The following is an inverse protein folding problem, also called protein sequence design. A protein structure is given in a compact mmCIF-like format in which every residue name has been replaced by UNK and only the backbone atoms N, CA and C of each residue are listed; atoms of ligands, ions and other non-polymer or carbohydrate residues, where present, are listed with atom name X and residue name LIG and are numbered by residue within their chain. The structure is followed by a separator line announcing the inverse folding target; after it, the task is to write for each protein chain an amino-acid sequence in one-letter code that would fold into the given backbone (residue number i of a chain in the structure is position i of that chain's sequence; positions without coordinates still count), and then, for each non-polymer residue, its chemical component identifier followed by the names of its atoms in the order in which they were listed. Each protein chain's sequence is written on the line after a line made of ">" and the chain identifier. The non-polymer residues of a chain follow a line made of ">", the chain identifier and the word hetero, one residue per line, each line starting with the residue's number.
data_IF_112857245849
#
_entry.id   IF_112857245849
#
_cell.length_a   1.000
_cell.length_b   1.000
_cell.length_c   1.000
_cell.angle_alpha   90.00
_cell.angle_beta   90.00
_cell.angle_gamma   90.00
#
_symmetry.space_group_name_H-M   'P 1'
#
loop_
_entity.id
_entity.type
_entity.pdbx_description
1 polymer ?
#
# COMPACT_ATOMS: atom_id res chain seq x y z
N UNK A 1 17.72 14.31 42.69
CA UNK A 1 17.94 13.64 41.31
C UNK A 1 18.81 13.22 41.13
N UNK A 2 19.01 11.75 40.74
CA UNK A 2 20.71 11.27 40.77
C UNK A 2 20.63 11.43 39.35
N UNK A 3 22.09 11.06 38.85
CA UNK A 3 22.59 10.80 37.53
C UNK A 3 21.72 10.57 36.67
N UNK A 4 21.36 9.26 37.01
CA UNK A 4 20.56 8.38 36.02
C UNK A 4 19.44 8.65 36.00
N UNK A 5 18.77 9.18 37.46
CA UNK A 5 17.24 9.81 37.10
C UNK A 5 17.27 11.15 36.16
N UNK A 6 18.19 11.46 36.21
CA UNK A 6 18.20 12.66 35.09
C UNK A 6 18.61 12.33 33.49
N UNK A 7 19.41 11.19 33.29
CA UNK A 7 19.30 10.76 31.82
C UNK A 7 18.30 9.78 31.26
N UNK A 8 17.56 9.11 32.64
CA UNK A 8 15.97 8.52 32.28
C UNK A 8 15.46 9.80 31.51
N UNK A 9 15.20 10.90 32.68
CA UNK A 9 14.25 12.12 32.05
C UNK A 9 14.71 12.82 30.69
N UNK A 10 16.05 13.11 30.30
CA UNK A 10 16.52 13.17 29.15
C UNK A 10 16.03 12.38 28.19
N UNK A 11 16.56 11.06 28.35
CA UNK A 11 15.68 10.08 27.32
C UNK A 11 14.28 9.90 26.85
N UNK A 12 13.25 9.98 27.96
CA UNK A 12 11.78 10.17 27.84
C UNK A 12 11.56 11.80 27.54
N UNK A 13 11.76 12.98 27.34
CA UNK A 13 11.76 13.58 26.57
C UNK A 13 12.24 13.47 25.25
N UNK A 14 13.39 12.82 25.03
CA UNK A 14 14.16 13.11 23.24
C UNK A 14 13.00 12.07 22.79
N UNK A 15 12.79 10.94 23.37
CA UNK A 15 11.84 10.03 22.36
C UNK A 15 10.39 10.22 22.36
N UNK A 16 9.85 11.17 23.68
CA UNK A 16 8.32 11.66 23.14
C UNK A 16 8.37 12.60 21.61
N UNK A 17 9.70 13.40 21.84
CA UNK A 17 9.81 14.53 20.74
C UNK A 17 9.85 13.23 18.82
N UNK A 18 10.80 12.15 19.12
CA UNK A 18 10.68 11.16 18.02
C UNK A 18 9.15 10.80 17.83
N UNK A 19 8.65 10.43 18.59
CA UNK A 19 7.19 9.86 18.55
C UNK A 19 6.10 10.83 18.04
N UNK A 20 6.62 12.71 17.83
CA UNK A 20 5.70 13.26 17.09
C UNK A 20 5.27 13.17 16.00
N UNK A 21 4.49 12.79 15.38
CA UNK A 21 4.48 12.54 13.86
C UNK A 21 4.98 13.87 12.56
N UNK A 22 5.60 13.87 11.90
CA UNK A 22 6.50 14.66 10.86
C UNK A 22 5.14 15.21 10.38
N UNK A 23 4.66 16.29 10.10
CA UNK A 23 3.50 16.66 9.17
C UNK A 23 3.48 17.11 8.13
N UNK A 24 2.70 17.08 6.50
CA UNK A 24 2.98 18.00 5.75
C UNK A 24 4.10 17.79 4.58
N UNK A 25 4.39 16.34 4.99
CA UNK A 25 5.52 15.68 3.99
C UNK A 25 5.07 15.09 3.10
N UNK A 26 5.38 15.57 1.52
CA UNK A 26 5.10 15.14 -0.02
C UNK A 26 5.18 14.09 0.08
N UNK A 27 4.77 13.11 -0.74
CA UNK A 27 4.75 11.43 -0.89
C UNK A 27 5.72 11.25 -1.78
N UNK A 28 6.17 12.54 -2.52
CA UNK A 28 7.59 12.34 -3.44
C UNK A 28 8.97 12.95 -3.11
N UNK A 29 8.94 13.53 -2.05
CA UNK A 29 10.32 13.58 -1.32
C UNK A 29 10.61 12.23 0.20
N UNK A 30 9.21 11.77 0.72
CA UNK A 30 9.65 10.85 0.98
C UNK A 30 9.81 9.60 0.48
N UNK A 31 9.24 9.07 -0.89
CA UNK A 31 10.00 8.32 -1.35
C UNK A 31 11.25 8.55 -2.09
N UNK A 32 11.81 9.57 -2.84
CA UNK A 32 13.14 10.02 -2.79
C UNK A 32 13.86 9.49 -1.96
N UNK A 33 13.89 9.82 -0.52
CA UNK A 33 14.18 9.51 0.89
C UNK A 33 14.65 8.10 1.29
N UNK A 34 13.62 7.39 1.22
CA UNK A 34 13.45 5.83 1.62
C UNK A 34 13.80 5.30 0.26
N UNK A 35 13.67 5.70 -1.20
CA UNK A 35 14.07 4.48 -2.72
C UNK A 35 15.72 5.26 -3.12
N UNK A 36 15.75 6.75 -2.96
CA UNK A 36 16.61 7.09 -4.23
C UNK A 36 15.58 7.33 -5.43
N UNK A 37 14.83 7.01 -5.65
CA UNK A 37 14.02 7.00 -6.60
C UNK A 37 12.50 8.68 -7.07
N UNK A 38 12.44 8.89 -8.15
CA UNK A 38 11.85 10.00 -8.11
C UNK A 38 10.77 9.98 -8.90
N UNK A 39 9.64 10.40 -7.76
CA UNK A 39 8.16 10.16 -7.88
C UNK A 39 7.61 11.23 -9.18
N UNK A 40 7.80 10.62 -10.93
CA UNK A 40 7.06 11.31 -11.64
C UNK A 40 5.75 11.89 -11.31
N UNK A 41 5.23 12.99 -11.77
CA UNK A 41 4.09 13.28 -12.02
C UNK A 41 3.07 12.69 -13.24
N UNK A 42 1.93 13.19 -13.15
CA UNK A 42 1.11 12.33 -14.08
C UNK A 42 0.69 13.11 -14.63
N UNK A 43 1.01 13.97 -16.17
CA UNK A 43 0.50 14.68 -16.89
C UNK A 43 -0.96 14.76 -17.81
N UNK A 44 -1.76 15.15 -17.53
CA UNK A 44 -3.00 14.82 -18.36
C UNK A 44 -2.65 15.45 -19.85
N UNK A 45 -2.00 16.42 -19.74
CA UNK A 45 -1.98 16.58 -21.07
C UNK A 45 -0.65 16.19 -22.61
N UNK A 46 0.21 15.52 -21.11
CA UNK A 46 0.99 14.52 -22.04
C UNK A 46 0.24 13.27 -22.86
N UNK A 47 0.47 13.00 -24.40
CA UNK A 47 -0.02 11.85 -25.09
C UNK A 47 0.16 10.77 -24.77
N UNK A 48 0.76 10.39 -23.61
CA UNK A 48 1.66 9.25 -23.52
C UNK A 48 0.80 8.91 -22.09
N UNK A 49 0.71 9.84 -21.19
CA UNK A 49 -0.19 9.52 -19.47
C UNK A 49 -0.97 9.45 -20.40
N UNK A 50 -2.06 10.17 -21.25
CA UNK A 50 -3.38 10.20 -21.37
C UNK A 50 -3.47 8.46 -21.95
N UNK A 51 -2.40 7.53 -22.64
CA UNK A 51 -2.84 6.65 -23.16
C UNK A 51 -2.63 5.52 -21.96
N UNK A 52 -1.57 6.09 -21.40
CA UNK A 52 -1.75 5.05 -19.55
C UNK A 52 -3.07 5.14 -19.20
N UNK A 53 -3.49 6.20 -18.85
CA UNK A 53 -4.71 6.43 -18.02
C UNK A 53 -6.15 5.77 -18.89
N UNK A 54 -5.98 5.21 -20.35
CA UNK A 54 -7.02 4.69 -21.09
C UNK A 54 -6.75 3.10 -20.94
N UNK A 55 -5.41 2.99 -21.09
CA UNK A 55 -5.31 1.53 -20.50
C UNK A 55 -5.39 0.95 -19.18
N UNK A 56 -5.40 2.03 -18.17
CA UNK A 56 -5.83 1.62 -16.33
C UNK A 56 -6.98 1.55 -16.25
N UNK A 57 -7.80 2.30 -17.09
CA UNK A 57 -9.57 2.68 -17.36
C UNK A 57 -10.31 1.30 -17.69
N UNK A 58 -9.45 0.59 -19.24
CA UNK A 58 -9.72 -0.77 -19.66
C UNK A 58 -9.05 -1.69 -18.55
N UNK A 59 -8.36 -2.06 -17.80
CA UNK A 59 -7.98 -2.91 -17.31
C UNK A 59 -8.82 -2.90 -15.80
N UNK A 60 -8.99 -1.79 -15.48
CA UNK A 60 -9.51 -1.46 -13.97
C UNK A 60 -11.24 -1.81 -14.09
N UNK A 61 -12.29 -1.64 -15.26
CA UNK A 61 -13.16 -2.07 -15.81
C UNK A 61 -12.90 -4.05 -16.26
N UNK A 62 -12.20 -4.19 -16.86
CA UNK A 62 -12.39 -5.75 -16.29
C UNK A 62 -11.98 -6.39 -15.37
N UNK A 63 -10.87 -5.66 -14.47
CA UNK A 63 -10.43 -6.72 -13.29
C UNK A 63 -12.03 -6.45 -12.25
N UNK A 64 -12.67 -5.23 -12.14
CA UNK A 64 -14.13 -5.01 -11.40
C UNK A 64 -15.20 -6.00 -12.04
N UNK A 65 -15.23 -6.13 -13.47
CA UNK A 65 -16.16 -7.07 -13.91
C UNK A 65 -15.65 -8.55 -13.50
N UNK A 66 -14.31 -9.06 -13.92
CA UNK A 66 -13.94 -10.34 -13.10
C UNK A 66 -14.27 -10.54 -11.92
N UNK A 67 -13.44 -10.01 -10.84
CA UNK A 67 -13.82 -10.24 -9.29
C UNK A 67 -15.25 -9.85 -8.86
N UNK A 68 -16.06 -8.72 -9.44
CA UNK A 68 -16.99 -9.15 -9.15
C UNK A 68 -18.02 -10.47 -9.38
N UNK A 69 -17.70 -11.06 -10.81
CA UNK A 69 -18.45 -12.02 -11.10
C UNK A 69 -17.74 -13.51 -10.70
N UNK A 70 -16.78 -13.54 -10.00
CA UNK A 70 -16.21 -14.87 -9.17
C UNK A 70 -16.70 -14.20 -7.68
N UNK A 71 -16.89 -12.82 -7.32
CA UNK A 71 -16.91 -12.93 -6.07
C UNK A 71 -15.37 -13.07 -4.92
N UNK A 72 -15.10 -11.80 -3.99
CA UNK A 72 -13.90 -12.44 -2.80
C UNK A 72 -14.75 -12.77 -1.64
N UNK A 73 -14.24 -14.39 -1.70
CA UNK A 73 -14.59 -14.77 0.12
C UNK A 73 -13.88 -14.85 0.99
N UNK A 74 -13.68 -13.69 1.90
CA UNK A 74 -12.53 -13.72 3.10
C UNK A 74 -13.86 -13.13 4.19
N UNK A 75 -13.74 -13.58 5.66
CA UNK A 75 -13.92 -13.10 6.75
C UNK A 75 -13.88 -11.51 6.92
N UNK A 76 -12.61 -11.25 6.60
CA UNK A 76 -12.49 -9.88 6.58
C UNK A 76 -12.25 -8.84 5.64
N UNK A 77 -13.26 -7.43 5.51
CA UNK A 77 -13.18 -6.77 4.70
C UNK A 77 -11.53 -6.22 4.49
N UNK A 78 -11.29 -6.32 5.24
CA UNK A 78 -9.37 -5.94 5.12
C UNK A 78 -8.46 -6.59 4.14
N UNK A 79 -9.13 -7.75 4.26
CA UNK A 79 -8.40 -8.46 3.51
C UNK A 79 -8.66 -8.98 1.75
N UNK A 80 -9.98 -7.93 1.56
CA UNK A 80 -10.45 -7.82 0.41
C UNK A 80 -9.47 -6.99 -0.69
N UNK A 81 -8.24 -6.34 -0.11
CA UNK A 81 -7.53 -5.44 -1.17
C UNK A 81 -6.68 -6.66 -1.51
N UNK A 82 -6.29 -7.41 -1.14
CA UNK A 82 -4.77 -8.38 -1.69
C UNK A 82 -5.72 -9.50 -2.52
N UNK A 83 -6.82 -9.53 -2.07
CA UNK A 83 -7.67 -10.64 -3.21
C UNK A 83 -7.87 -9.73 -4.49
N UNK A 84 -7.74 -8.64 -4.67
CA UNK A 84 -8.29 -7.42 -6.14
C UNK A 84 -6.68 -7.66 -6.71
N UNK A 85 -5.47 -7.73 -6.53
CA UNK A 85 -4.52 -7.47 -6.99
C UNK A 85 -4.22 -8.39 -8.35
N UNK A 86 -5.12 -9.73 -7.56
CA UNK A 86 -4.12 -10.88 -9.00
C UNK A 86 -5.50 -10.40 -10.17
N UNK A 87 -6.43 -10.01 -9.79
CA UNK A 87 -7.91 -9.37 -10.93
C UNK A 87 -6.81 -7.99 -11.84
N UNK A 88 -6.45 -7.53 -11.00
CA UNK A 88 -5.94 -6.15 -11.66
C UNK A 88 -4.86 -6.49 -12.68
N UNK A 89 -3.77 -7.86 -12.14
CA UNK A 89 -2.60 -7.65 -12.88
C UNK A 89 -2.73 -8.67 -13.60
N UNK A 90 -3.97 -9.62 -13.86
CA UNK A 90 -4.48 -10.33 -14.85
C UNK A 90 -4.99 -9.66 -16.23
N UNK A 91 -5.86 -8.26 -15.78
CA UNK A 91 -6.49 -7.36 -16.53
C UNK A 91 -5.76 -6.36 -17.17
N UNK A 92 -4.44 -5.99 -16.54
CA UNK A 92 -3.42 -5.54 -17.51
C UNK A 92 -2.70 -5.89 -18.34
N UNK A 93 -2.35 -7.49 -18.05
CA UNK A 93 -1.94 -8.75 -18.87
C UNK A 93 -2.53 -8.89 -20.34
N UNK A 94 -4.11 -8.80 -19.74
CA UNK A 94 -4.78 -9.21 -20.86
C UNK A 94 -4.52 -8.13 -21.86
N UNK A 95 -4.83 -6.90 -21.50
CA UNK A 95 -4.83 -5.84 -22.70
C UNK A 95 -3.58 -5.15 -23.24
N UNK A 96 -2.95 -6.17 -23.35
CA UNK A 96 -1.28 -6.49 -23.54
C UNK A 96 -0.12 -5.77 -22.88
N UNK A 97 -0.31 -5.02 -21.75
CA UNK A 97 0.92 -4.39 -20.93
C UNK A 97 1.48 -5.71 -20.20
N UNK A 98 2.55 -4.56 -19.61
CA UNK A 98 3.61 -6.02 -18.40
C UNK A 98 3.38 -5.50 -17.56
N UNK A 99 2.99 -6.59 -16.49
CA UNK A 99 2.30 -6.30 -15.19
C UNK A 99 2.65 -7.41 -14.53
N UNK A 100 3.30 -7.34 -13.29
CA UNK A 100 3.86 -8.09 -12.02
C UNK A 100 3.66 -7.60 -10.48
N UNK A 101 3.83 -8.27 -9.39
CA UNK A 101 4.37 -7.65 -8.56
C UNK A 101 5.90 -7.27 -8.77
N UNK A 102 5.67 -5.90 -8.26
CA UNK A 102 7.25 -5.16 -8.06
C UNK A 102 8.49 -6.61 -7.36
N UNK A 103 9.51 -5.98 -8.25
CA UNK A 103 11.22 -6.98 -8.05
C UNK A 103 11.53 -6.02 -6.76
N UNK A 104 12.62 -6.49 -6.07
CA UNK A 104 13.22 -5.86 -5.02
C UNK A 104 14.94 -5.30 -6.28
N UNK A 105 15.91 -4.56 -5.94
CA UNK A 105 17.48 -3.88 -6.43
C UNK A 105 17.73 -5.77 -6.64
N UNK A 106 17.33 -6.76 -5.37
CA UNK A 106 18.29 -8.13 -5.95
C UNK A 106 17.19 -8.98 -6.82
N UNK A 107 16.29 -8.51 -7.04
CA UNK A 107 15.38 -9.54 -8.08
C UNK A 107 14.57 -10.26 -7.40
N UNK A 108 14.28 -9.89 -6.01
CA UNK A 108 13.26 -10.76 -5.32
C UNK A 108 12.37 -10.07 -5.33
N UNK A 109 10.40 -11.21 -5.25
CA UNK A 109 9.77 -10.97 -5.52
C UNK A 109 9.17 -11.07 -3.61
N UNK A 110 8.58 -9.70 -3.43
CA UNK A 110 7.88 -9.65 -2.11
C UNK A 110 6.39 -9.59 -1.81
N UNK A 111 5.52 -10.12 -1.71
CA UNK A 111 4.42 -10.69 -1.37
C UNK A 111 3.87 -9.03 -0.91
N UNK A 112 4.03 -8.62 0.29
CA UNK A 112 4.06 -7.53 1.12
C UNK A 112 4.54 -6.21 0.96
N UNK A 113 4.30 -5.04 1.44
CA UNK A 113 4.88 -3.92 1.64
C UNK A 113 4.50 -2.89 -0.31
N UNK A 114 4.51 -1.79 -0.23
CA UNK A 114 4.57 -0.77 -1.26
C UNK A 114 5.98 -1.03 -2.50
N UNK A 115 4.86 -0.64 -3.35
CA UNK A 115 3.98 -0.83 -4.29
C UNK A 115 3.39 -2.56 -4.20
N UNK A 116 2.16 -2.36 -4.73
CA UNK A 116 1.56 -4.13 -5.03
C UNK A 116 1.75 -4.50 -6.39
N UNK A 117 1.81 -3.53 -7.62
CA UNK A 117 2.01 -3.84 -9.47
C UNK A 117 2.88 -2.76 -9.49
N UNK A 118 3.96 -3.57 -10.23
CA UNK A 118 4.77 -3.01 -11.32
C UNK A 118 4.02 -2.80 -12.61
N UNK A 119 4.03 -2.47 -13.24
CA UNK A 119 3.37 -1.66 -15.01
C UNK A 119 4.52 -1.29 -15.75
N UNK A 120 4.56 -1.80 -16.74
CA UNK A 120 5.49 -1.20 -17.76
C UNK A 120 4.10 -0.67 -19.31
N UNK A 121 4.09 0.78 -19.51
CA UNK A 121 3.01 0.99 -20.10
C UNK A 121 3.40 0.26 -21.55
N UNK A 122 3.10 1.05 -23.00
CA UNK A 122 3.22 0.67 -24.26
C UNK A 122 4.34 1.47 -24.64
N UNK A 123 4.74 2.44 -23.73
CA UNK A 123 6.07 3.01 -24.59
C UNK A 123 6.77 2.74 -23.59
N UNK A 124 6.65 1.56 -22.71
CA UNK A 124 8.15 1.07 -22.06
C UNK A 124 7.91 1.72 -20.70
N UNK A 125 7.59 2.53 -20.37
CA UNK A 125 7.50 3.81 -18.74
C UNK A 125 7.54 2.77 -17.49
N UNK A 126 8.58 2.54 -16.85
CA UNK A 126 8.12 2.13 -15.47
C UNK A 126 6.89 2.87 -14.74
N UNK A 127 5.42 2.51 -14.16
CA UNK A 127 4.72 2.62 -13.51
C UNK A 127 4.16 1.79 -12.05
N UNK A 128 3.98 2.08 -10.83
CA UNK A 128 3.47 1.52 -9.90
C UNK A 128 2.04 1.65 -9.48
N UNK A 129 1.19 0.49 -8.94
CA UNK A 129 0.01 0.87 -9.24
C UNK A 129 -0.09 0.02 -7.42
N UNK A 130 -0.83 1.14 -6.43
CA UNK A 130 -1.53 0.52 -5.39
C UNK A 130 -2.92 0.27 -5.74
N UNK A 131 -3.45 -0.73 -5.28
CA UNK A 131 -5.04 -1.31 -5.02
C UNK A 131 -5.34 -0.93 -3.79
N UNK A 132 -6.02 -0.29 -3.44
CA UNK A 132 -7.20 -0.06 -2.64
C UNK A 132 -8.70 -0.44 -2.73
N UNK A 133 -9.06 -0.87 -1.69
CA UNK A 133 -10.86 -0.64 -1.47
C UNK A 133 -11.59 0.16 -0.26
N UNK A 134 -12.18 0.32 -0.42
CA UNK A 134 -12.92 0.91 0.31
C UNK A 134 -14.88 0.48 0.16
N UNK A 135 -15.58 1.19 1.72
CA UNK A 135 -17.08 0.73 1.41
C UNK A 135 -17.57 2.64 1.41
N UNK A 136 -18.32 2.83 1.35
CA UNK A 136 -19.10 4.29 1.06
C UNK A 136 -19.23 5.09 2.27
N UNK A 137 -18.82 4.16 3.47
CA UNK A 137 -19.16 4.51 4.54
C UNK A 137 -18.08 5.34 5.09
N UNK A 138 -16.86 4.34 4.31
CA UNK A 138 -15.40 4.87 4.71
C UNK A 138 -14.92 5.72 3.69
N UNK A 139 -15.64 5.82 2.58
CA UNK A 139 -14.80 6.47 2.16
C UNK A 139 -14.04 8.25 2.31
N UNK A 140 -14.55 8.95 3.18
CA UNK A 140 -14.21 10.28 3.29
C UNK A 140 -13.57 10.19 4.61
N UNK A 141 -13.91 9.39 5.28
CA UNK A 141 -12.89 9.10 6.67
C UNK A 141 -11.45 9.69 7.27
N UNK A 142 -11.21 9.70 8.51
CA UNK A 142 -9.92 10.37 8.13
C UNK A 142 -8.78 9.41 8.86
N UNK A 143 -9.47 7.93 8.25
CA UNK A 143 -8.40 6.99 8.31
C UNK A 143 -7.45 6.06 7.84
N UNK A 144 -6.27 6.25 8.28
CA UNK A 144 -5.21 5.96 7.07
C UNK A 144 -5.38 4.97 6.26
N UNK A 145 -5.71 5.50 4.86
CA UNK A 145 -5.74 4.82 3.51
C UNK A 145 -4.63 4.65 2.81
N UNK A 146 -3.65 4.93 3.19
CA UNK A 146 -2.70 4.99 2.39
C UNK A 146 -1.21 4.94 3.03
N UNK A 147 -0.45 3.79 3.50
CA UNK A 147 1.03 3.98 4.33
C UNK A 147 2.05 2.86 3.17
N UNK A 148 3.41 3.93 3.77
CA UNK A 148 4.35 2.61 3.00
C UNK A 148 5.57 2.51 4.32
N UNK A 149 5.91 1.27 4.78
CA UNK A 149 6.97 1.25 5.59
C UNK A 149 8.64 1.34 4.88
N UNK A 150 9.75 2.19 5.15
CA UNK A 150 10.63 1.69 4.70
C UNK A 150 10.64 0.21 4.70
N UNK A 151 12.09 -0.55 3.95
CA UNK A 151 12.51 -1.68 3.82
C UNK A 151 13.44 -1.59 5.09
N UNK A 152 13.81 -3.06 5.87
CA UNK A 152 14.72 -3.36 7.01
C UNK A 152 16.13 -2.65 6.01
N UNK A 153 16.36 -3.30 5.18
CA UNK A 153 17.39 -3.05 3.95
C UNK A 153 16.94 -2.21 2.85
N UNK A 154 17.89 -1.30 2.53
CA UNK A 154 17.39 -0.42 1.48
C UNK A 154 17.52 -1.32 0.22
N UNK A 155 18.07 -1.75 -0.26
CA UNK A 155 18.18 -3.04 -1.07
C UNK A 155 16.96 -3.80 -1.69
N UNK A 156 16.04 -4.10 -0.12
CA UNK A 156 14.61 -4.53 -0.38
C UNK A 156 13.55 -4.19 -0.22
N UNK A 157 13.54 -2.51 -0.54
CA UNK A 157 12.49 -1.72 -1.14
C UNK A 157 12.57 -2.49 -2.62
N UNK A 158 10.70 -1.89 -2.69
CA UNK A 158 10.03 -2.46 -3.86
C UNK A 158 10.40 -0.92 -5.31
N UNK A 159 10.68 -0.04 -4.53
CA UNK A 159 10.68 1.41 -5.60
C UNK A 159 11.88 1.13 -6.12
N UNK A 160 12.47 1.20 -7.39
CA UNK A 160 13.41 0.85 -7.96
C UNK A 160 13.60 1.40 -9.14
N UNK A 161 13.00 2.07 -9.47
CA UNK A 161 12.66 2.88 -10.73
C UNK A 161 11.80 4.50 -10.17
N UNK A 162 12.13 5.31 -11.20
CA UNK A 162 11.64 6.69 -11.48
C UNK A 162 10.29 6.68 -12.73
N UNK A 163 9.25 6.67 -11.44
CA UNK A 163 8.23 6.21 -12.35
C UNK A 163 6.71 7.11 -11.96
N UNK A 164 5.90 7.13 -12.55
CA UNK A 164 4.60 7.56 -12.05
C UNK A 164 4.16 6.86 -10.43
N UNK A 165 3.04 6.88 -9.97
CA UNK A 165 2.67 5.96 -8.61
C UNK A 165 1.29 6.45 -8.25
N UNK A 166 0.43 5.50 -9.22
CA UNK A 166 -1.24 5.54 -9.03
C UNK A 166 -1.77 4.81 -8.32
N UNK A 167 -3.21 5.04 -7.40
CA UNK A 167 -3.57 4.35 -6.57
C UNK A 167 -4.78 3.73 -8.10
N UNK A 168 -5.28 2.42 -7.52
CA UNK A 168 -6.61 2.12 -8.30
C UNK A 168 -7.54 1.32 -6.79
N UNK A 169 -8.75 2.50 -6.88
CA UNK A 169 -9.34 2.33 -5.47
C UNK A 169 -11.12 1.68 -6.18
N UNK A 170 -11.15 0.56 -5.62
CA UNK A 170 -12.08 -0.40 -6.18
C UNK A 170 -13.05 -0.09 -4.63
N UNK A 171 -14.60 0.15 -4.97
CA UNK A 171 -15.78 0.47 -3.88
C UNK A 171 -16.32 -1.43 -3.96
N UNK A 172 -16.58 -1.47 -2.38
CA UNK A 172 -16.65 -3.34 -2.24
C UNK A 172 -17.80 -2.85 -1.43
N UNK A 173 -19.11 -3.77 -2.11
CA UNK A 173 -20.62 -4.18 -1.82
C UNK A 173 -19.95 -5.43 -1.47
N UNK A 174 -21.21 -5.82 -0.45
CA UNK A 174 -21.85 -7.36 0.37
C UNK A 174 -22.97 -7.74 -0.53
N UNK A 175 -22.62 -9.07 -0.98
CA UNK A 175 -23.76 -10.15 -1.18
C UNK A 175 -23.54 -11.10 -1.04
N UNK A 176 -24.80 -11.69 -0.58
CA UNK A 176 -25.35 -12.97 -0.37
C UNK A 176 -24.87 -13.91 -1.87
N UNK A 177 -24.27 -14.92 -2.13
CA UNK A 177 -23.73 -15.81 -3.22
C UNK A 177 -23.64 -17.14 -2.52
N UNK A 178 -24.34 -18.72 -2.80
CA UNK A 178 -24.17 -19.81 -2.87
C UNK A 178 -24.45 -19.76 -1.02
N UNK A 179 -25.18 -18.85 -0.60
CA UNK A 179 -25.22 -18.93 1.15
C UNK A 179 -24.19 -18.51 1.81
N UNK A 180 -23.16 -17.74 0.99
CA UNK A 180 -22.11 -17.23 1.51
C UNK A 180 -22.22 -15.58 1.54
N UNK A 181 -21.47 -14.76 2.67
CA UNK A 181 -21.14 -13.10 2.27
C UNK A 181 -19.83 -13.30 1.39
N UNK A 182 -20.30 -12.56 -0.31
CA UNK A 182 -19.08 -12.27 -0.85
C UNK A 182 -19.14 -10.98 -0.66
N UNK A 183 -17.59 -10.78 -1.11
CA UNK A 183 -17.20 -8.90 -1.07
C UNK A 183 -17.07 -8.94 -2.71
N UNK A 184 -17.46 -7.33 -2.97
CA UNK A 184 -17.86 -7.56 -4.99
C UNK A 184 -17.36 -6.07 -4.99
N UNK A 185 -16.41 -5.89 -5.77
CA UNK A 185 -16.32 -4.80 -6.52
C UNK A 185 -17.35 -4.32 -7.68
N UNK A 186 -17.90 -2.81 -7.13
CA UNK A 186 -19.16 -2.38 -7.98
C UNK A 186 -18.63 -1.12 -8.65
N UNK A 187 -17.25 -0.04 -8.34
CA UNK A 187 -17.27 0.79 -9.28
C UNK A 187 -15.43 0.95 -8.67
N UNK A 188 -15.12 1.81 -9.80
CA UNK A 188 -13.48 2.27 -8.98
C UNK A 188 -13.18 3.98 -9.68
N UNK A 189 -12.02 3.87 -9.16
CA UNK A 189 -11.61 5.05 -9.01
C UNK A 189 -9.90 5.30 -9.15
N UNK A 190 -9.34 6.25 -10.23
CA UNK A 190 -7.72 6.23 -9.90
C UNK A 190 -7.63 7.67 -10.13
N UNK A 191 -6.30 7.42 -9.01
CA UNK A 191 -5.58 8.59 -8.60
C UNK A 191 -3.98 8.82 -8.99
N UNK A 192 -3.65 9.55 -9.57
CA UNK A 192 -1.97 10.07 -9.06
C UNK A 192 -1.63 10.12 -7.97
N UNK A 193 -0.80 9.87 -7.31
CA UNK A 193 -0.43 10.45 -6.04
C UNK A 193 1.20 11.19 -5.79
N UNK A 194 1.31 11.62 -6.79
CA UNK A 194 2.36 12.71 -7.10
C UNK A 194 2.53 13.72 -6.01
N UNK A 195 1.42 14.60 -5.85
CA UNK A 195 1.33 15.85 -4.73
C UNK A 195 0.62 15.21 -4.05
N UNK A 196 0.68 14.05 -3.30
CA UNK A 196 0.05 12.99 -2.11
C UNK A 196 1.01 14.15 -1.16
N UNK A 197 0.15 14.72 0.10
CA UNK A 197 0.67 15.00 1.31
C UNK A 197 0.66 14.16 2.12
N UNK A 198 1.40 13.52 3.17
CA UNK A 198 1.34 12.75 4.06
C UNK A 198 2.07 13.36 5.52
N UNK A 199 1.69 12.07 6.37
CA UNK A 199 2.40 12.58 8.01
C UNK A 199 3.61 11.31 7.89
N UNK A 200 4.57 11.36 8.66
CA UNK A 200 5.83 10.11 8.88
C UNK A 200 5.32 9.80 10.34
N UNK A 201 4.64 8.67 10.59
CA UNK A 201 4.30 8.34 12.45
C UNK A 201 5.72 7.25 12.59
N UNK A 202 6.06 7.57 13.95
CA UNK A 202 6.81 6.56 14.63
C UNK A 202 5.99 5.47 15.27
N UNK A 203 6.31 3.96 15.95
CA UNK A 203 5.47 3.69 16.62
C UNK A 203 6.16 2.65 17.40
N UNK A 204 6.00 2.42 18.36
CA UNK A 204 6.52 1.66 19.09
C UNK A 204 6.25 -0.02 18.85
N UNK A 205 6.95 -0.48 18.64
CA UNK A 205 6.72 -2.34 18.02
C UNK A 205 7.67 -3.41 19.01
N UNK A 206 6.60 -4.55 18.84
CA UNK A 206 7.49 -5.46 19.42
C UNK A 206 7.21 -6.73 18.97
N UNK A 207 8.12 -8.01 18.50
CA UNK A 207 7.84 -8.71 18.14
C UNK A 207 7.33 -9.79 18.96
N UNK A 208 6.70 -11.11 18.32
CA UNK A 208 5.79 -11.99 19.29
C UNK A 208 6.71 -12.87 20.25
N UNK A 209 8.07 -13.00 19.93
CA UNK A 209 9.46 -13.57 20.43
C UNK A 209 9.96 -12.41 22.17
N UNK A 210 9.70 -10.91 21.40
CA UNK A 210 10.20 -10.45 22.15
C UNK A 210 8.97 -10.10 23.86
N UNK A 211 7.74 -10.22 22.71
CA UNK A 211 6.09 -10.12 24.42
C UNK A 211 6.16 -11.44 25.11
N UNK A 212 6.27 -12.36 24.32
CA UNK A 212 6.54 -13.54 25.20
C UNK A 212 7.61 -14.79 25.34
N UNK A 213 8.29 -13.64 26.69
CA UNK A 213 9.75 -14.38 27.04
C UNK A 213 9.61 -15.17 28.48
N UNK A 214 10.11 -16.06 28.52
CA UNK A 214 9.72 -16.66 30.07
C UNK A 214 10.06 -15.84 30.93
N UNK A 215 11.10 -14.99 31.26
CA UNK A 215 11.17 -14.31 31.97
C UNK A 215 10.19 -12.68 32.60
N UNK A 216 9.56 -12.87 31.35
CA UNK A 216 8.19 -11.73 31.78
C UNK A 216 6.71 -12.42 32.33
N UNK A 217 6.83 -13.95 32.45
CA UNK A 217 5.34 -14.90 32.15
C UNK A 217 5.01 -14.62 33.94
N UNK A 218 3.95 -14.18 34.05
CA UNK A 218 3.61 -14.02 35.10
C UNK A 218 2.87 -15.44 35.66
N UNK A 219 1.95 -15.98 34.85
CA UNK A 219 1.26 -17.30 34.78
C UNK A 219 0.29 -17.59 33.31
N UNK A 220 0.83 -18.71 33.75
CA UNK A 220 0.11 -19.50 32.07
C UNK A 220 -1.23 -20.53 32.91
N UNK A 221 -2.26 -21.37 32.04
CA UNK A 221 -2.86 -22.45 32.85
C UNK A 221 -3.46 -23.13 31.54
N UNK A 222 -4.38 -24.11 31.37
CA UNK A 222 -4.72 -24.89 30.58
C UNK A 222 -6.50 -25.48 31.12
N UNK A 223 -7.37 -25.28 30.16
CA UNK A 223 -8.59 -26.32 30.74
C UNK A 223 -8.48 -27.47 31.61
#
# INVERSE_FOLDING_TARGET
>A
MNEQEKYIKELEETIKQFLKPLNNIPFKIAMKAVSGCKVIPFNKDDPKDQQLLKDLIKAAKIATKNANKQGIFTRRANEVGNHIEPFMIDALNQIGLNADRPKTKEGKKKAVGYPDIFLKDRHRRPNYIECKTYNERNYQTTQRSFYFSPAERPTDFKVIHDARHIIVSFKIEREERESKNAFVPVYWKIFSIDNLIGQIKHEFNASNKQMYSKEALLAEGSF
#
